data_IF_582252095738
#
_entry.id   IF_582252095738
#
_cell.length_a   1.000
_cell.length_b   1.000
_cell.length_c   1.000
_cell.angle_alpha   90.00
_cell.angle_beta   90.00
_cell.angle_gamma   90.00
#
_symmetry.space_group_name_H-M   'P 1'
#
loop_
_entity.id
_entity.type
_entity.pdbx_description
1 polymer ?
#
# COMPACT_ATOMS: atom_id res chain seq x y z
N UNK A 1 -44.90 -47.65 51.53
CA UNK A 1 -44.92 -45.84 51.63
C UNK A 1 -45.18 -45.60 50.26
N UNK A 2 -46.64 -44.61 49.93
CA UNK A 2 -46.98 -44.46 49.05
C UNK A 2 -46.48 -43.03 49.22
N UNK A 3 -45.47 -42.60 48.25
CA UNK A 3 -44.71 -41.26 48.46
C UNK A 3 -46.44 -40.26 47.03
N UNK A 4 -46.75 -39.61 47.76
CA UNK A 4 -47.91 -38.54 47.40
C UNK A 4 -47.21 -38.06 45.83
N UNK A 5 -47.97 -37.86 44.59
CA UNK A 5 -47.83 -37.78 43.49
C UNK A 5 -47.63 -35.98 43.50
N UNK A 6 -48.49 -35.53 44.45
CA UNK A 6 -48.25 -34.07 44.55
C UNK A 6 -46.46 -33.76 44.66
N UNK A 7 -45.93 -34.61 45.37
CA UNK A 7 -44.62 -34.30 46.42
C UNK A 7 -43.61 -34.72 45.39
N UNK A 8 -43.98 -35.89 44.58
CA UNK A 8 -43.41 -36.47 43.21
C UNK A 8 -42.91 -35.59 41.91
N UNK A 9 -43.74 -34.80 41.99
CA UNK A 9 -44.16 -33.59 40.72
C UNK A 9 -42.95 -32.41 40.88
N UNK A 10 -42.74 -32.17 42.65
CA UNK A 10 -42.01 -30.98 43.19
C UNK A 10 -41.06 -31.36 42.92
N UNK A 11 -40.35 -32.50 43.62
CA UNK A 11 -39.04 -33.33 43.29
C UNK A 11 -38.56 -33.18 41.99
N UNK A 12 -39.27 -33.77 41.55
CA UNK A 12 -39.00 -33.65 39.80
C UNK A 12 -38.61 -32.25 39.10
N UNK A 13 -39.52 -31.26 39.31
CA UNK A 13 -39.03 -30.12 38.92
C UNK A 13 -38.09 -29.28 39.26
N UNK A 14 -37.99 -29.41 40.61
CA UNK A 14 -36.66 -28.98 41.06
C UNK A 14 -35.50 -29.39 40.65
N UNK A 15 -35.40 -30.65 40.29
CA UNK A 15 -33.78 -30.92 39.82
C UNK A 15 -33.66 -30.67 38.11
N UNK A 16 -34.64 -30.81 37.65
CA UNK A 16 -34.71 -30.25 35.82
C UNK A 16 -33.77 -28.60 36.04
N UNK A 17 -34.97 -27.98 36.79
CA UNK A 17 -34.09 -26.37 37.41
C UNK A 17 -32.79 -26.23 37.69
N UNK A 18 -32.31 -27.27 38.48
CA UNK A 18 -30.96 -27.03 39.14
C UNK A 18 -29.99 -28.01 37.73
N UNK A 19 -30.31 -28.61 37.00
CA UNK A 19 -29.63 -29.63 35.88
C UNK A 19 -29.66 -28.69 34.50
N UNK A 20 -30.38 -27.45 34.78
CA UNK A 20 -30.38 -26.52 33.44
C UNK A 20 -29.53 -25.37 33.63
N UNK A 21 -29.73 -25.03 34.99
CA UNK A 21 -28.98 -23.62 35.20
C UNK A 21 -27.62 -23.90 36.11
N UNK A 22 -27.31 -24.84 36.41
CA UNK A 22 -26.01 -25.17 37.12
C UNK A 22 -24.51 -25.41 35.85
N UNK A 23 -24.81 -26.16 34.87
CA UNK A 23 -23.83 -25.92 33.24
C UNK A 23 -23.89 -24.47 33.17
N UNK A 24 -24.60 -23.60 32.92
CA UNK A 24 -25.14 -22.41 32.25
C UNK A 24 -23.91 -21.41 33.30
N UNK A 25 -24.20 -21.54 34.37
CA UNK A 25 -23.96 -20.82 35.62
C UNK A 25 -21.85 -21.10 36.04
N UNK A 26 -21.66 -22.34 35.42
CA UNK A 26 -20.45 -22.65 35.42
C UNK A 26 -19.43 -22.28 33.99
N UNK A 27 -20.49 -22.32 33.12
CA UNK A 27 -19.49 -21.95 31.57
C UNK A 27 -19.76 -20.48 31.45
N UNK A 28 -20.68 -19.90 32.23
CA UNK A 28 -20.41 -18.13 32.19
C UNK A 28 -19.69 -18.18 33.41
N UNK A 29 -19.48 -18.69 34.80
CA UNK A 29 -18.37 -18.45 35.69
C UNK A 29 -16.57 -18.49 35.47
N UNK A 30 -16.90 -19.51 34.31
CA UNK A 30 -15.40 -19.61 34.00
C UNK A 30 -15.08 -18.73 32.70
N UNK A 31 -16.03 -17.67 31.80
CA UNK A 31 -15.94 -16.88 30.83
C UNK A 31 -16.24 -15.16 31.41
N UNK A 32 -15.50 -15.21 32.89
CA UNK A 32 -15.07 -14.11 33.06
C UNK A 32 -13.58 -13.81 32.18
N UNK A 33 -13.98 -13.28 31.16
CA UNK A 33 -12.66 -12.41 30.45
C UNK A 33 -12.24 -11.67 31.76
N UNK A 34 -11.31 -11.98 32.66
CA UNK A 34 -10.44 -11.12 32.38
C UNK A 34 -9.73 -10.66 31.69
N UNK A 35 -10.01 -9.63 31.13
CA UNK A 35 -9.01 -8.63 30.17
C UNK A 35 -7.55 -8.48 30.63
N UNK A 36 -6.90 -9.30 31.45
CA UNK A 36 -5.54 -9.15 31.51
C UNK A 36 -5.38 -8.95 29.88
N UNK A 37 -4.86 -7.66 30.25
CA UNK A 37 -4.04 -6.64 29.27
C UNK A 37 -3.06 -7.79 28.82
N UNK A 38 -2.85 -8.50 27.75
CA UNK A 38 -1.71 -9.52 27.46
C UNK A 38 -0.74 -8.29 27.61
N UNK A 39 0.03 -7.69 28.57
CA UNK A 39 1.48 -7.09 28.76
C UNK A 39 2.22 -8.20 27.81
N UNK A 40 2.70 -8.05 26.99
CA UNK A 40 3.59 -8.73 25.95
C UNK A 40 4.43 -8.16 26.94
N UNK A 41 5.07 -9.11 27.88
CA UNK A 41 6.52 -9.04 28.42
C UNK A 41 7.53 -9.88 27.42
N UNK A 42 8.30 -8.43 26.76
CA UNK A 42 8.52 -9.03 26.06
C UNK A 42 9.86 -9.75 26.51
N UNK A 43 10.55 -10.77 25.92
CA UNK A 43 11.31 -11.86 26.67
C UNK A 43 12.95 -10.55 27.51
N UNK A 44 12.81 -10.48 28.44
CA UNK A 44 14.06 -9.71 28.81
C UNK A 44 15.37 -9.82 27.82
N UNK A 45 15.51 -10.70 27.06
CA UNK A 45 16.71 -11.49 26.46
C UNK A 45 16.67 -10.82 25.01
N UNK A 46 15.69 -10.34 24.58
CA UNK A 46 15.64 -9.97 22.92
C UNK A 46 15.67 -8.58 22.86
N UNK A 47 16.07 -7.58 22.33
CA UNK A 47 16.17 -6.57 22.25
C UNK A 47 15.30 -6.30 20.89
N UNK A 48 14.04 -5.98 20.97
CA UNK A 48 12.90 -5.79 20.55
C UNK A 48 13.50 -4.20 20.18
N UNK A 49 13.76 -4.10 19.10
CA UNK A 49 14.11 -2.54 17.89
C UNK A 49 13.34 -1.65 18.11
N UNK A 50 12.28 -0.90 18.36
CA UNK A 50 11.60 -0.10 18.69
C UNK A 50 12.02 0.80 17.79
N UNK A 51 11.50 0.35 16.14
CA UNK A 51 12.45 1.23 15.09
C UNK A 51 12.01 3.05 15.94
N UNK A 52 13.49 3.46 15.54
CA UNK A 52 12.47 4.88 16.32
C UNK A 52 12.49 5.92 14.44
N UNK A 53 11.68 6.71 15.20
CA UNK A 53 11.29 7.97 13.96
C UNK A 53 12.57 8.42 13.05
N UNK A 54 13.47 8.37 14.09
CA UNK A 54 15.04 8.53 13.20
C UNK A 54 15.52 7.48 12.48
N UNK A 55 15.22 5.83 12.86
CA UNK A 55 15.36 5.04 11.67
C UNK A 55 14.91 4.75 10.04
N UNK A 56 13.77 5.37 10.74
CA UNK A 56 12.43 5.10 8.90
C UNK A 56 13.24 6.63 8.67
N UNK A 57 13.34 7.33 8.89
CA UNK A 57 13.88 9.06 8.08
C UNK A 57 15.41 8.40 7.74
N UNK A 58 16.10 7.94 8.10
CA UNK A 58 17.62 7.22 7.66
C UNK A 58 17.13 6.01 6.35
N UNK A 59 16.42 4.86 7.17
CA UNK A 59 16.23 4.18 5.64
C UNK A 59 15.73 4.96 4.22
N UNK A 60 14.63 6.11 4.73
CA UNK A 60 13.84 6.53 3.31
C UNK A 60 14.91 7.66 3.21
N UNK A 61 16.13 8.33 3.81
CA UNK A 61 17.11 8.91 2.91
C UNK A 61 18.40 8.11 1.76
N UNK A 62 18.46 6.83 2.60
CA UNK A 62 18.74 5.64 1.46
C UNK A 62 18.17 5.67 0.38
N UNK A 63 16.69 5.31 0.42
CA UNK A 63 16.18 4.91 -0.70
C UNK A 63 16.26 5.72 -1.99
N UNK A 64 16.17 7.23 -1.68
CA UNK A 64 16.27 8.21 -2.27
C UNK A 64 17.49 8.21 -2.91
N UNK A 65 18.47 8.10 -2.29
CA UNK A 65 19.65 8.42 -2.15
C UNK A 65 20.01 6.99 -3.36
N UNK A 66 19.44 6.22 -3.51
CA UNK A 66 19.74 5.22 -4.42
C UNK A 66 19.24 5.67 -5.57
N UNK A 67 17.79 6.06 -5.44
CA UNK A 67 16.90 6.42 -7.02
C UNK A 67 18.25 7.86 -7.46
N UNK A 68 18.58 8.66 -6.68
CA UNK A 68 19.58 9.63 -7.09
C UNK A 68 20.60 8.86 -7.99
N UNK A 69 21.74 7.78 -7.26
CA UNK A 69 22.60 7.14 -7.90
C UNK A 69 22.26 6.55 -9.15
N UNK A 70 21.16 5.77 -9.16
CA UNK A 70 20.85 4.97 -10.25
C UNK A 70 20.45 5.79 -11.46
N UNK A 71 20.19 7.20 -11.32
CA UNK A 71 19.38 8.12 -12.00
C UNK A 71 20.47 8.54 -13.11
N UNK A 72 21.54 9.05 -12.01
CA UNK A 72 22.59 10.00 -12.05
C UNK A 72 23.79 9.12 -13.10
N UNK A 73 23.98 8.11 -12.64
CA UNK A 73 25.27 6.69 -12.64
C UNK A 73 26.34 7.88 -12.62
N UNK A 74 26.88 8.00 -13.04
CA UNK A 74 28.23 8.27 -13.76
C UNK A 74 28.27 10.09 -13.74
N UNK A 75 27.06 10.98 -14.38
CA UNK A 75 27.23 11.87 -14.42
C UNK A 75 26.55 12.52 -13.24
N UNK A 76 28.05 13.63 -12.83
CA UNK A 76 28.01 13.97 -11.56
C UNK A 76 27.58 15.69 -11.82
N UNK A 77 27.99 16.27 -12.89
CA UNK A 77 27.58 17.33 -13.03
C UNK A 77 26.26 17.57 -13.28
N UNK A 78 25.56 16.25 -13.68
CA UNK A 78 23.44 16.83 -13.89
C UNK A 78 23.42 16.71 -12.76
N UNK A 79 23.55 15.18 -11.82
CA UNK A 79 23.50 15.26 -10.47
C UNK A 79 23.51 16.53 -10.06
N UNK A 80 24.40 17.05 -9.67
CA UNK A 80 24.75 18.77 -8.96
C UNK A 80 23.84 19.34 -9.38
N UNK A 81 23.61 19.73 -10.53
CA UNK A 81 22.86 20.70 -10.82
C UNK A 81 21.30 20.49 -10.60
N UNK A 82 21.10 18.99 -10.64
CA UNK A 82 19.43 18.42 -10.44
C UNK A 82 19.29 18.69 -8.64
N UNK A 83 20.54 18.03 -8.18
CA UNK A 83 20.17 18.21 -6.51
C UNK A 83 20.02 19.72 -5.87
N UNK A 84 20.68 20.56 -6.44
CA UNK A 84 20.42 21.89 -6.40
C UNK A 84 19.36 22.80 -6.77
N UNK A 85 18.36 22.32 -8.01
CA UNK A 85 17.38 22.96 -8.41
C UNK A 85 15.93 22.16 -7.26
N UNK A 86 16.35 20.78 -7.25
CA UNK A 86 15.36 19.82 -6.07
C UNK A 86 15.37 21.20 -4.31
N UNK A 87 16.29 21.23 -3.94
CA UNK A 87 16.52 21.72 -2.71
C UNK A 87 15.47 23.17 -2.93
N UNK A 88 15.06 24.29 -3.87
CA UNK A 88 14.54 25.14 -4.02
C UNK A 88 12.59 25.15 -3.40
N UNK A 89 12.56 24.25 -2.43
CA UNK A 89 11.75 23.58 -2.18
C UNK A 89 10.24 24.90 -1.86
N UNK A 90 10.51 26.21 -1.50
CA UNK A 90 9.27 27.37 -1.61
C UNK A 90 8.94 27.77 -3.16
N UNK A 91 10.04 28.08 -3.84
CA UNK A 91 9.83 28.16 -5.47
C UNK A 91 9.15 26.84 -5.93
N UNK A 92 9.46 26.14 -5.96
CA UNK A 92 8.81 24.63 -6.68
C UNK A 92 7.32 24.38 -5.74
N UNK A 93 7.08 24.50 -4.98
CA UNK A 93 5.60 24.69 -3.96
C UNK A 93 5.19 25.76 -4.95
N UNK A 94 5.62 27.15 -5.04
CA UNK A 94 4.44 28.59 -5.80
C UNK A 94 4.59 28.14 -7.33
N UNK A 95 5.16 27.51 -7.59
CA UNK A 95 5.28 26.84 -9.27
C UNK A 95 4.39 25.50 -9.21
N UNK A 96 3.92 24.96 -8.48
CA UNK A 96 2.94 24.31 -8.49
C UNK A 96 1.88 24.40 -8.52
N UNK A 97 1.36 25.41 -7.32
CA UNK A 97 0.50 25.34 -7.55
C UNK A 97 -0.10 26.86 -8.04
N UNK A 98 0.21 26.84 -9.32
CA UNK A 98 0.28 27.86 -10.08
C UNK A 98 -0.31 26.96 -11.74
N UNK A 99 -0.10 25.48 -11.12
CA UNK A 99 -0.69 24.89 -12.56
C UNK A 99 -1.66 23.99 -12.46
N UNK A 100 -2.52 24.61 -13.36
CA UNK A 100 -4.16 24.29 -13.24
C UNK A 100 -4.26 23.03 -13.94
N UNK A 101 -3.13 22.31 -15.20
CA UNK A 101 -3.54 21.38 -15.71
C UNK A 101 -2.91 20.42 -15.22
N UNK A 102 -3.52 19.12 -15.28
CA UNK A 102 -3.27 17.81 -14.95
C UNK A 102 -1.61 17.16 -15.48
N UNK A 103 -1.78 17.72 -16.88
CA UNK A 103 -0.45 16.77 -17.69
C UNK A 103 0.71 17.47 -17.09
N UNK A 104 0.37 19.16 -17.10
CA UNK A 104 1.68 19.65 -16.58
C UNK A 104 2.08 19.47 -15.00
N UNK A 105 0.97 19.32 -14.39
CA UNK A 105 1.23 18.61 -12.75
C UNK A 105 2.20 17.75 -12.76
N UNK A 106 2.18 16.93 -13.65
CA UNK A 106 2.18 15.13 -14.34
C UNK A 106 4.00 15.88 -14.73
N UNK A 107 4.08 16.39 -15.69
CA UNK A 107 5.90 16.69 -16.11
C UNK A 107 6.52 17.73 -14.74
N UNK A 108 5.64 18.43 -14.09
CA UNK A 108 6.38 19.02 -13.11
C UNK A 108 6.20 17.74 -12.22
N UNK A 109 5.64 16.92 -11.74
CA UNK A 109 6.40 16.02 -10.89
C UNK A 109 7.12 14.86 -11.26
N UNK A 110 7.52 15.03 -12.22
CA UNK A 110 8.25 14.00 -13.04
C UNK A 110 9.66 14.57 -12.83
N UNK A 111 9.74 15.85 -13.62
CA UNK A 111 11.13 16.98 -13.35
C UNK A 111 11.52 16.99 -12.32
N UNK A 112 10.58 17.09 -10.73
CA UNK A 112 11.04 17.38 -9.41
C UNK A 112 10.66 16.43 -8.71
N UNK A 113 11.09 15.13 -9.01
CA UNK A 113 10.28 13.87 -8.45
C UNK A 113 11.20 14.08 -6.94
N UNK A 114 12.51 14.44 -6.84
CA UNK A 114 13.33 13.97 -5.71
C UNK A 114 12.45 14.94 -4.18
N UNK A 115 11.86 16.90 -4.92
CA UNK A 115 11.34 17.70 -4.11
C UNK A 115 9.62 16.73 -3.69
N UNK A 116 9.27 16.21 -4.54
CA UNK A 116 8.23 15.66 -4.42
C UNK A 116 8.15 14.56 -3.38
N UNK A 117 9.47 13.22 -3.49
CA UNK A 117 9.07 12.21 -2.88
C UNK A 117 9.89 13.08 -0.98
N UNK A 118 10.57 13.84 -1.49
CA UNK A 118 10.89 14.38 -0.31
C UNK A 118 9.85 15.00 0.86
N UNK A 119 8.49 15.38 0.63
CA UNK A 119 7.37 16.07 0.81
C UNK A 119 6.02 15.53 0.49
N UNK A 120 6.22 14.14 0.08
CA UNK A 120 4.66 13.50 -0.53
C UNK A 120 3.48 13.52 0.65
N UNK A 121 4.07 13.75 1.79
CA UNK A 121 2.81 14.64 2.63
C UNK A 121 1.87 15.42 2.59
N UNK A 122 2.72 16.34 1.45
CA UNK A 122 1.82 17.67 1.39
C UNK A 122 1.01 17.39 0.19
N UNK A 123 1.17 15.95 -0.45
CA UNK A 123 0.18 15.56 -1.47
C UNK A 123 -0.94 14.67 -0.76
N UNK A 124 -1.69 14.61 -2.08
CA UNK A 124 -2.88 13.49 -1.80
C UNK A 124 -2.68 12.63 -3.05
N UNK A 125 -3.71 11.59 -3.18
CA UNK A 125 -3.88 11.12 -4.31
C UNK A 125 -5.44 10.99 -4.48
N UNK A 126 -5.91 11.60 -5.94
CA UNK A 126 -7.00 11.71 -6.55
C UNK A 126 -7.17 10.34 -7.85
N UNK A 127 -7.88 9.29 -7.43
CA UNK A 127 -8.40 8.39 -7.86
C UNK A 127 -8.85 8.58 -9.59
N UNK A 128 -8.24 7.91 -10.25
CA UNK A 128 -8.06 7.75 -11.94
C UNK A 128 -8.62 6.86 -12.21
N UNK A 129 -8.37 5.67 -11.61
CA UNK A 129 -9.08 3.92 -12.18
C UNK A 129 -8.59 3.08 -11.00
N UNK A 130 -9.65 1.69 -11.44
CA UNK A 130 -9.02 0.54 -10.74
C UNK A 130 -8.02 -0.12 -11.20
N UNK A 131 -6.91 -0.83 -10.50
CA UNK A 131 -6.01 -0.93 -10.92
C UNK A 131 -5.90 -2.54 -11.95
N UNK A 132 -5.54 -2.54 -13.31
CA UNK A 132 -5.62 -3.90 -13.82
C UNK A 132 -4.46 -3.98 -14.58
N UNK A 133 -4.35 -5.37 -15.10
CA UNK A 133 -2.96 -5.67 -15.83
C UNK A 133 -3.14 -5.65 -16.93
N UNK A 134 -4.29 -5.04 -17.95
CA UNK A 134 -4.69 -4.82 -19.19
C UNK A 134 -3.67 -3.83 -20.55
N UNK A 135 -3.08 -3.16 -19.38
CA UNK A 135 -2.20 -2.60 -20.54
C UNK A 135 -0.73 -3.49 -20.68
N UNK A 136 -0.57 -4.81 -20.17
CA UNK A 136 0.41 -5.74 -20.20
C UNK A 136 -0.44 -7.13 -20.57
N UNK A 137 -1.12 -6.95 -20.87
CA UNK A 137 -1.81 -7.75 -21.94
C UNK A 137 -2.23 -7.66 -23.11
N UNK A 138 -1.14 -8.74 -23.78
CA UNK A 138 -1.50 -8.83 -25.52
C UNK A 138 -2.11 -9.89 -26.08
N UNK A 139 -2.59 -10.78 -25.38
CA UNK A 139 -3.76 -12.07 -25.51
C UNK A 139 -4.39 -12.15 -25.05
N UNK A 140 -6.02 -12.73 -25.39
CA UNK A 140 -7.27 -13.21 -24.76
C UNK A 140 -7.23 -13.91 -23.57
N UNK A 141 -6.18 -14.64 -23.60
CA UNK A 141 -5.70 -15.87 -22.87
C UNK A 141 -4.80 -15.12 -21.22
N UNK A 142 -4.85 -13.67 -21.35
CA UNK A 142 -4.04 -13.48 -20.15
C UNK A 142 -5.25 -11.97 -19.89
N UNK A 143 -6.40 -12.50 -20.30
CA UNK A 143 -7.81 -11.58 -19.55
C UNK A 143 -8.12 -11.72 -18.36
N UNK A 144 -8.11 -10.86 -17.69
CA UNK A 144 -9.09 -10.75 -16.31
C UNK A 144 -10.44 -11.84 -16.47
N UNK A 145 -10.63 -12.41 -14.94
CA UNK A 145 -11.62 -12.89 -14.69
C UNK A 145 -13.05 -12.10 -14.99
N UNK A 146 -13.62 -12.86 -15.54
CA UNK A 146 -15.18 -11.77 -15.59
C UNK A 146 -15.81 -11.39 -14.36
N UNK A 147 -15.47 -12.40 -12.99
CA UNK A 147 -15.88 -11.88 -11.82
C UNK A 147 -14.89 -10.78 -11.18
N UNK A 148 -14.33 -11.00 -11.32
CA UNK A 148 -12.77 -9.40 -10.77
C UNK A 148 -13.36 -8.31 -11.96
N UNK A 149 -13.67 -8.45 -13.35
CA UNK A 149 -14.19 -7.16 -14.04
C UNK A 149 -15.45 -6.87 -13.73
N UNK A 150 -16.52 -7.81 -13.17
CA UNK A 150 -17.48 -7.33 -12.62
C UNK A 150 -18.18 -6.51 -11.32
N UNK A 151 -17.05 -6.99 -10.54
CA UNK A 151 -16.22 -6.42 -9.53
C UNK A 151 -15.78 -4.66 -9.67
N UNK A 152 -15.50 -4.44 -10.28
CA UNK A 152 -14.43 -3.22 -10.54
C UNK A 152 -16.41 -2.52 -10.87
N UNK A 153 -16.56 -3.32 -12.16
CA UNK A 153 -17.54 -2.16 -12.94
C UNK A 153 -19.00 -1.64 -11.91
N UNK A 154 -18.93 -2.78 -10.81
CA UNK A 154 -20.07 -2.49 -9.24
C UNK A 154 -19.55 -0.94 -8.50
N UNK A 155 -17.98 -1.18 -8.70
CA UNK A 155 -17.43 -0.56 -7.83
C UNK A 155 -17.04 1.32 -8.61
N UNK A 156 -17.26 0.93 -9.91
CA UNK A 156 -17.03 2.41 -10.44
C UNK A 156 -18.12 3.48 -10.39
N UNK A 157 -19.10 2.93 -10.18
CA UNK A 157 -20.29 3.96 -9.70
C UNK A 157 -20.26 4.66 -8.13
N UNK A 158 -19.40 4.07 -7.23
CA UNK A 158 -19.12 4.76 -6.08
C UNK A 158 -18.63 6.03 -5.74
N UNK A 159 -18.81 6.61 -4.80
CA UNK A 159 -17.98 7.71 -4.87
C UNK A 159 -16.34 7.90 -3.96
N UNK A 160 -15.49 7.95 -5.24
CA UNK A 160 -13.93 7.87 -4.62
C UNK A 160 -13.83 9.17 -3.81
N UNK A 161 -13.26 8.89 -2.35
CA UNK A 161 -12.46 9.68 -1.77
C UNK A 161 -11.45 10.13 -2.03
N UNK A 162 -10.66 11.09 -1.73
CA UNK A 162 -9.17 11.90 -2.01
C UNK A 162 -8.77 11.47 -1.04
N UNK A 163 -7.20 10.59 -0.79
CA UNK A 163 -6.58 9.97 -0.20
C UNK A 163 -5.58 10.84 0.37
N UNK A 164 -5.64 11.48 1.28
CA UNK A 164 -4.40 12.39 2.38
C UNK A 164 -2.97 11.76 2.22
N UNK A 165 -2.09 11.59 2.19
CA UNK A 165 -1.26 11.00 2.63
C UNK A 165 -0.26 11.84 4.12
N UNK A 166 -0.11 11.31 5.17
CA UNK A 166 -0.10 11.89 6.45
C UNK A 166 1.52 12.10 6.77
N UNK A 167 2.48 10.70 5.87
CA UNK A 167 4.02 11.08 6.34
C UNK A 167 4.50 10.96 4.84
N UNK A 168 5.72 11.28 5.19
CA UNK A 168 7.40 11.40 4.07
C UNK A 168 7.86 10.45 4.68
N UNK A 169 8.22 9.41 5.07
CA UNK A 169 9.19 8.56 4.98
C UNK A 169 8.82 6.82 4.25
N UNK A 170 9.72 6.50 3.59
CA UNK A 170 9.05 5.10 2.82
C UNK A 170 10.06 4.00 3.48
N UNK A 171 8.50 3.16 3.74
CA UNK A 171 9.00 1.86 4.53
C UNK A 171 9.93 0.87 4.11
N UNK A 172 9.91 0.78 3.09
CA UNK A 172 10.27 -0.37 1.55
C UNK A 172 10.88 0.27 0.51
N UNK A 173 11.75 -0.57 -0.35
CA UNK A 173 12.53 -0.16 -1.66
C UNK A 173 12.43 -1.82 -2.06
N UNK A 174 12.00 -1.46 -3.21
CA UNK A 174 12.59 -3.15 -3.86
C UNK A 174 12.65 -2.42 -5.36
N UNK A 175 14.18 -3.16 -5.92
CA UNK A 175 14.15 -3.36 -7.39
C UNK A 175 13.45 -4.60 -8.00
N UNK A 176 12.46 -3.94 -8.89
CA UNK A 176 11.64 -4.93 -9.41
C UNK A 176 12.51 -6.24 -10.46
N UNK A 177 12.08 -7.39 -10.31
CA UNK A 177 12.53 -8.30 -10.71
C UNK A 177 12.56 -8.24 -12.86
N UNK A 178 11.74 -7.78 -13.19
CA UNK A 178 11.98 -7.48 -14.27
C UNK A 178 13.19 -5.96 -14.69
N UNK A 179 13.54 -5.95 -13.79
CA UNK A 179 15.03 -5.17 -13.59
C UNK A 179 15.83 -6.31 -13.68
N UNK A 180 15.85 -7.21 -13.86
CA UNK A 180 17.25 -8.41 -13.46
C UNK A 180 17.49 -8.54 -14.80
N UNK A 181 16.56 -9.28 -16.45
CA UNK A 181 16.88 -9.33 -17.14
C UNK A 181 17.17 -8.87 -18.27
N UNK A 182 17.33 -7.47 -18.38
CA UNK A 182 17.64 -6.39 -19.47
C UNK A 182 16.81 -6.44 -20.75
N UNK A 183 15.09 -6.86 -20.10
CA UNK A 183 14.37 -6.91 -21.51
C UNK A 183 13.49 -5.82 -21.56
N UNK A 184 13.88 -4.70 -20.85
CA UNK A 184 13.26 -3.33 -20.57
C UNK A 184 14.58 -2.19 -20.98
N UNK A 185 14.25 -1.14 -21.61
CA UNK A 185 15.22 0.12 -21.72
C UNK A 185 14.99 0.64 -20.21
N UNK A 186 14.60 0.02 -19.15
CA UNK A 186 14.80 1.19 -17.46
C UNK A 186 14.90 0.03 -16.82
N UNK A 187 15.39 0.77 -15.38
CA UNK A 187 15.14 -0.08 -14.09
C UNK A 187 13.71 0.38 -13.93
N UNK A 188 13.03 -0.69 -13.09
CA UNK A 188 12.20 -0.44 -12.09
C UNK A 188 12.08 -0.65 -10.69
N UNK A 189 11.60 0.78 -9.95
CA UNK A 189 11.89 0.74 -8.71
C UNK A 189 10.47 0.97 -7.99
N UNK A 190 10.08 -0.06 -6.68
CA UNK A 190 9.14 -0.25 -6.03
C UNK A 190 9.18 0.57 -4.85
N UNK A 191 8.55 1.50 -4.65
CA UNK A 191 8.72 2.50 -3.00
C UNK A 191 7.46 2.10 -2.59
N UNK A 192 7.53 2.10 -1.10
CA UNK A 192 6.48 2.06 -0.23
C UNK A 192 6.30 3.18 0.64
N UNK A 193 5.01 3.73 0.84
CA UNK A 193 4.79 4.12 1.83
C UNK A 193 3.17 4.33 2.38
N UNK A 194 2.94 3.27 3.44
CA UNK A 194 2.07 3.04 3.89
C UNK A 194 1.20 1.76 3.50
N UNK A 195 0.07 1.95 2.80
CA UNK A 195 -0.60 1.50 1.22
C UNK A 195 0.03 1.90 0.10
N UNK A 196 0.30 2.58 0.35
CA UNK A 196 0.69 3.14 -1.09
C UNK A 196 1.85 2.43 -2.25
N UNK A 197 2.05 1.86 -2.96
CA UNK A 197 3.35 1.56 -3.72
C UNK A 197 3.51 2.82 -5.01
N UNK A 198 5.06 3.04 -5.04
CA UNK A 198 5.02 3.93 -6.27
C UNK A 198 5.74 3.05 -7.18
N UNK A 199 5.48 3.07 -8.51
CA UNK A 199 6.35 2.56 -9.29
C UNK A 199 7.00 3.59 -9.93
N UNK A 200 8.58 3.34 -10.21
CA UNK A 200 9.64 4.09 -10.53
C UNK A 200 9.81 3.63 -12.05
N UNK A 201 10.12 4.29 -12.69
CA UNK A 201 11.07 3.87 -14.32
C UNK A 201 12.03 4.75 -14.31
N UNK A 202 13.60 4.15 -14.02
CA UNK A 202 14.78 4.76 -14.47
C UNK A 202 14.93 4.51 -15.95
N UNK A 203 15.80 5.90 -17.21
CA UNK A 203 16.25 4.95 -17.59
C UNK A 203 17.71 4.22 -17.39
N UNK A 204 17.80 3.05 -18.15
CA UNK A 204 19.12 2.08 -18.48
C UNK A 204 20.36 2.29 -18.76
N UNK A 205 20.06 3.52 -20.38
CA UNK A 205 21.07 3.95 -21.06
C UNK A 205 21.61 5.20 -20.38
N UNK A 206 23.38 4.62 -20.17
CA UNK A 206 23.83 5.62 -19.41
C UNK A 206 24.24 7.09 -19.99
N UNK A 207 23.84 7.32 -20.93
CA UNK A 207 23.66 8.90 -21.52
C UNK A 207 22.40 9.37 -21.16
N UNK A 208 21.67 9.27 -20.74
CA UNK A 208 19.92 9.19 -19.85
C UNK A 208 20.17 9.35 -18.75
N UNK A 209 19.91 10.85 -18.15
CA UNK A 209 19.43 10.87 -16.61
C UNK A 209 17.20 10.59 -16.41
N UNK A 210 16.55 10.08 -17.60
CA UNK A 210 15.21 10.11 -17.39
C UNK A 210 14.49 9.23 -16.22
N UNK A 211 13.93 9.84 -15.36
CA UNK A 211 13.40 9.58 -14.32
C UNK A 211 11.88 9.46 -14.72
N UNK A 212 10.52 8.52 -14.18
CA UNK A 212 9.56 8.51 -14.45
C UNK A 212 8.99 7.68 -13.26
N UNK A 213 7.57 8.89 -12.54
CA UNK A 213 6.40 7.59 -11.63
C UNK A 213 5.91 7.18 -13.00
N UNK A 214 5.64 5.73 -12.85
CA UNK A 214 5.02 5.38 -13.77
C UNK A 214 3.56 5.31 -13.12
N UNK A 215 3.34 4.75 -11.57
CA UNK A 215 1.91 4.73 -10.92
C UNK A 215 2.07 5.01 -9.76
N UNK A 216 1.09 5.21 -9.23
CA UNK A 216 0.36 5.35 -7.77
C UNK A 216 -0.23 4.41 -7.56
N UNK A 217 -0.33 2.97 -6.99
CA UNK A 217 -1.15 2.24 -6.36
C UNK A 217 -1.48 2.17 -5.14
N UNK A 218 -3.28 2.69 -5.08
CA UNK A 218 -3.07 2.51 -3.51
C UNK A 218 -4.02 1.34 -3.09
N UNK A 219 -3.58 0.38 -2.03
CA UNK A 219 -3.88 -0.50 -1.69
C UNK A 219 -5.22 -0.37 -0.51
N UNK A 220 -6.59 0.11 -0.84
CA UNK A 220 -7.40 0.38 0.67
C UNK A 220 -7.77 -0.40 1.73
N UNK A 221 -7.81 -1.84 1.05
CA UNK A 221 -7.78 -3.03 2.50
C UNK A 221 -6.26 -3.68 2.48
N UNK A 222 -5.31 -3.07 2.30
CA UNK A 222 -4.45 -3.57 2.96
C UNK A 222 -3.79 -3.37 4.63
N UNK A 223 -3.69 -4.97 4.97
CA UNK A 223 -3.66 -4.48 6.67
C UNK A 223 -1.93 -5.06 6.75
N UNK A 224 -1.70 -5.71 5.71
CA UNK A 224 -0.52 -5.56 5.80
C UNK A 224 0.72 -5.75 4.50
N UNK A 225 1.89 -5.87 4.71
CA UNK A 225 2.76 -4.89 4.10
C UNK A 225 3.09 -5.35 2.65
N UNK A 226 3.30 -6.61 2.30
CA UNK A 226 3.91 -7.43 1.23
C UNK A 226 3.73 -7.42 0.10
N UNK A 227 2.46 -6.66 -0.11
CA UNK A 227 1.71 -6.33 -1.83
C UNK A 227 3.31 -5.86 -2.53
N UNK A 228 4.10 -5.24 -2.35
CA UNK A 228 5.49 -4.31 -2.76
C UNK A 228 5.92 -5.21 -3.97
N UNK A 229 6.46 -6.38 -3.78
CA UNK A 229 7.19 -7.67 -3.73
C UNK A 229 6.08 -8.25 -4.80
N UNK A 230 5.00 -8.61 -4.65
CA UNK A 230 3.99 -9.28 -5.26
C UNK A 230 3.59 -8.71 -6.90
N UNK A 231 3.55 -7.23 -6.50
CA UNK A 231 3.51 -6.32 -7.64
C UNK A 231 4.57 -6.87 -8.28
N UNK A 232 6.18 -6.32 -8.04
CA UNK A 232 7.14 -7.14 -9.46
C UNK A 232 7.22 -8.40 -9.91
N UNK A 233 6.74 -9.29 -9.32
CA UNK A 233 6.83 -10.91 -8.90
C UNK A 233 5.83 -10.84 -10.55
N UNK A 234 4.53 -10.26 -10.65
CA UNK A 234 3.23 -10.22 -11.15
C UNK A 234 3.73 -9.29 -12.49
N UNK A 235 3.96 -8.56 -12.30
CA UNK A 235 4.63 -8.26 -13.80
C UNK A 235 5.50 -8.18 -14.53
N UNK A 236 6.78 -9.20 -13.80
CA UNK A 236 7.84 -9.66 -14.53
C UNK A 236 7.38 -11.04 -14.79
N UNK A 237 6.26 -11.97 -14.27
CA UNK A 237 5.54 -13.05 -14.94
C UNK A 237 4.74 -12.72 -16.43
N UNK A 238 4.18 -11.28 -16.77
CA UNK A 238 3.58 -10.73 -17.52
C UNK A 238 4.60 -10.65 -18.87
N UNK A 239 5.89 -9.70 -18.28
CA UNK A 239 7.08 -9.56 -19.37
C UNK A 239 7.28 -11.19 -19.90
N UNK A 240 7.46 -12.17 -19.02
CA UNK A 240 7.48 -13.59 -20.18
C UNK A 240 6.42 -14.36 -20.38
N UNK A 241 5.30 -13.59 -20.59
CA UNK A 241 4.15 -13.99 -21.21
C UNK A 241 3.71 -15.24 -20.41
N UNK A 242 4.01 -15.44 -19.04
CA UNK A 242 3.34 -16.17 -18.13
C UNK A 242 1.33 -16.83 -18.10
N UNK A 243 0.65 -17.48 -18.60
CA UNK A 243 -0.56 -17.30 -18.74
C UNK A 243 -1.08 -17.45 -17.29
N UNK A 244 -0.11 -17.66 -16.09
CA UNK A 244 -0.74 -17.44 -14.40
C UNK A 244 -0.98 -16.25 -14.48
N UNK A 245 -0.05 -15.05 -14.45
CA UNK A 245 0.34 -13.98 -14.04
C UNK A 245 -0.65 -13.33 -13.44
N UNK A 246 -2.07 -13.54 -14.34
CA UNK A 246 -3.47 -13.07 -13.94
C UNK A 246 -4.13 -13.62 -13.12
N UNK A 247 -3.87 -15.08 -12.99
CA UNK A 247 -4.33 -15.52 -11.78
C UNK A 247 -3.59 -15.02 -10.94
N UNK A 248 -2.45 -15.38 -10.89
CA UNK A 248 -1.51 -14.73 -9.78
C UNK A 248 -2.03 -13.50 -8.83
N UNK A 249 -2.24 -12.50 -10.38
CA UNK A 249 -2.65 -11.01 -9.67
C UNK A 249 -4.05 -11.12 -8.60
N UNK A 250 -5.04 -11.77 -9.48
CA UNK A 250 -6.64 -11.73 -8.62
C UNK A 250 -6.04 -12.41 -7.51
N UNK A 251 -5.55 -13.95 -7.43
CA UNK A 251 -5.76 -14.70 -6.05
C UNK A 251 -4.47 -14.00 -5.07
N UNK A 252 -3.59 -13.93 -5.16
CA UNK A 252 -2.42 -13.16 -4.65
C UNK A 252 -2.55 -11.93 -3.86
N UNK A 253 -2.96 -11.24 -4.72
CA UNK A 253 -2.85 -9.52 -4.70
C UNK A 253 -4.58 -8.93 -4.53
N UNK A 254 -5.13 -9.17 -5.32
CA UNK A 254 -6.44 -8.88 -5.05
C UNK A 254 -7.38 -9.52 -4.18
N UNK A 255 -7.31 -10.36 -3.54
CA UNK A 255 -7.69 -11.24 -2.46
C UNK A 255 -7.27 -10.93 -1.48
N UNK A 256 -5.94 -10.62 -1.16
CA UNK A 256 -5.47 -10.56 0.04
C UNK A 256 -5.31 -8.70 0.47
N UNK A 257 -5.38 -7.76 -0.50
CA UNK A 257 -5.09 -6.77 -0.29
C UNK A 257 -6.31 -5.75 -0.87
N UNK A 258 -6.96 -6.43 -1.46
CA UNK A 258 -8.84 -5.77 -2.14
C UNK A 258 -7.90 -5.59 -3.70
N UNK A 259 -9.56 -4.48 -4.27
CA UNK A 259 -9.07 -3.93 -5.54
C UNK A 259 -8.36 -3.19 -5.50
N UNK A 260 -7.44 -2.98 -5.44
CA UNK A 260 -6.20 -1.32 -5.74
C UNK A 260 -6.83 -0.26 -6.63
N UNK A 261 -6.66 0.73 -6.41
CA UNK A 261 -6.43 2.08 -7.59
C UNK A 261 -5.42 2.20 -7.91
N UNK A 262 -5.34 2.97 -9.03
CA UNK A 262 -4.19 3.61 -9.21
C UNK A 262 -4.54 5.11 -9.73
N UNK A 263 -3.79 5.95 -9.17
CA UNK A 263 -3.92 7.55 -8.80
C UNK A 263 -2.84 8.28 -9.17
N UNK A 264 -3.64 9.83 -9.46
CA UNK A 264 -2.97 10.93 -9.83
C UNK A 264 -2.87 11.48 -9.08
N UNK A 265 -1.23 12.31 -8.18
CA UNK A 265 -0.72 12.37 -7.05
C UNK A 265 -1.28 14.29 -7.36
N UNK A 266 -1.66 15.01 -6.42
CA UNK A 266 -2.17 16.21 -6.64
C UNK A 266 -1.54 17.13 -5.23
N UNK A 267 -1.04 18.38 -5.28
CA UNK A 267 -0.69 19.05 -4.29
C UNK A 267 -2.25 19.02 -3.30
N UNK A 268 -2.07 18.76 -2.02
CA UNK A 268 -3.08 19.33 -0.92
C UNK A 268 -3.51 20.73 -0.97
N UNK A 269 -4.73 21.49 -1.37
CA UNK A 269 -4.61 22.76 -0.62
C UNK A 269 -4.68 23.05 0.82
N UNK A 270 -4.04 23.46 0.89
CA UNK A 270 -4.27 23.40 2.69
C UNK A 270 -5.64 24.43 3.04
N UNK A 271 -6.22 23.48 4.12
CA UNK A 271 -7.43 24.80 4.76
C UNK A 271 -7.54 25.91 4.87
N UNK A 272 -6.31 26.74 4.96
CA UNK A 272 -6.01 27.75 4.99
C UNK A 272 -6.31 28.81 4.08
N UNK A 273 -6.34 28.11 2.68
CA UNK A 273 -6.41 28.96 1.42
C UNK A 273 -7.58 29.17 1.01
N UNK A 274 -8.57 28.83 1.80
CA UNK A 274 -10.29 29.25 1.59
C UNK A 274 -10.62 30.10 2.66
N UNK A 275 -9.85 31.33 2.71
CA UNK A 275 -10.59 32.51 3.25
C UNK A 275 -11.46 33.26 2.28
#
# INVERSE_FOLDING_TARGET
MKLDKKTVKKISLTFVVILLIVPVAAILGQFKFKTETLDLEIPTNHKVKIDKLSDQQQVSNKYLNQLVETTFKTNQLAKDQFLKSQDQTSSLFEQLKQITDQNKVNEFINKNWLFVLKHIDKFQLKFKDYWTLNEYVTNINQAHSSSFIDKINQLKNTDHHIIKLKQNHFDFMHLGEESQHNHGPNYSFYLRLDKLAIRILISRDKNKTDFKFDKFIYFNQAQNNNFTILIAQVIHQIIHQDSRAIQTFEDEIVSNYGIATVNDLVLRKDDSDEK
#
